data_IF_895617876961
#
_entry.id   IF_895617876961
#
_cell.length_a   1.000
_cell.length_b   1.000
_cell.length_c   1.000
_cell.angle_alpha   90.00
_cell.angle_beta   90.00
_cell.angle_gamma   90.00
#
_symmetry.space_group_name_H-M   'P 1'
#
loop_
_entity.id
_entity.type
_entity.pdbx_description
1 polymer ?
#
# COMPACT_ATOMS: atom_id res chain seq x y z
N UNK A 1 14.04 12.77 8.75
CA UNK A 1 14.96 13.76 8.93
C UNK A 1 16.76 12.81 8.56
N UNK A 2 16.88 11.85 9.03
CA UNK A 2 18.29 11.03 9.29
C UNK A 2 18.28 9.79 7.77
N UNK A 3 17.41 9.46 7.51
CA UNK A 3 17.21 9.04 6.10
C UNK A 3 17.63 9.89 4.81
N UNK A 4 17.73 11.59 4.98
CA UNK A 4 17.83 12.53 4.03
C UNK A 4 19.61 12.43 3.98
N UNK A 5 20.47 12.54 4.97
CA UNK A 5 21.51 13.04 5.72
C UNK A 5 22.60 12.18 5.06
N UNK A 6 22.05 10.54 5.44
CA UNK A 6 22.50 9.29 5.04
C UNK A 6 22.94 9.24 3.82
N UNK A 7 21.88 9.43 2.79
CA UNK A 7 22.05 9.35 1.38
C UNK A 7 23.36 10.49 1.16
N UNK A 8 23.05 11.55 1.88
CA UNK A 8 23.98 12.46 1.22
C UNK A 8 25.34 12.29 1.80
N UNK A 9 25.71 11.45 2.07
CA UNK A 9 27.36 11.11 2.69
C UNK A 9 27.75 9.94 2.13
N UNK A 10 26.77 9.57 1.21
CA UNK A 10 27.50 7.88 0.68
C UNK A 10 27.70 7.88 -0.80
N UNK A 11 27.63 8.89 -1.35
CA UNK A 11 27.67 9.61 -2.82
C UNK A 11 28.79 10.37 -2.97
N UNK A 12 29.54 10.91 -2.26
CA UNK A 12 30.45 12.07 -2.31
C UNK A 12 31.44 11.68 -3.02
N UNK A 13 32.24 10.66 -2.91
CA UNK A 13 33.50 10.38 -3.78
C UNK A 13 33.78 9.24 -4.81
N UNK A 14 32.09 8.58 -4.98
CA UNK A 14 32.25 7.46 -6.02
C UNK A 14 31.02 8.72 -7.11
N UNK A 15 30.28 9.58 -6.83
CA UNK A 15 29.86 10.74 -7.78
C UNK A 15 31.04 11.02 -8.84
N UNK A 16 31.87 11.69 -8.32
CA UNK A 16 32.73 12.31 -9.05
C UNK A 16 33.29 11.88 -10.56
N UNK A 17 33.45 10.51 -10.47
CA UNK A 17 33.78 9.60 -11.80
C UNK A 17 32.57 9.27 -12.24
N UNK A 18 31.67 8.71 -11.59
CA UNK A 18 30.18 8.97 -12.32
C UNK A 18 29.91 9.79 -13.48
N UNK A 19 30.19 11.28 -12.71
CA UNK A 19 29.61 12.51 -13.55
C UNK A 19 30.50 12.67 -14.44
N UNK A 20 31.83 12.45 -14.49
CA UNK A 20 32.48 12.64 -15.86
C UNK A 20 32.17 11.74 -17.02
N UNK A 21 31.00 10.77 -17.19
CA UNK A 21 31.28 10.09 -18.25
C UNK A 21 30.06 10.29 -18.85
N UNK A 22 28.90 11.45 -18.27
CA UNK A 22 27.20 12.16 -18.10
C UNK A 22 27.56 13.37 -19.07
N UNK A 23 27.90 13.24 -20.32
CA UNK A 23 28.00 14.46 -21.39
C UNK A 23 26.40 14.94 -21.07
N UNK A 24 25.97 15.72 -20.47
CA UNK A 24 24.36 16.03 -19.92
C UNK A 24 24.48 16.95 -20.60
N UNK A 25 24.15 17.37 -22.07
CA UNK A 25 23.50 18.88 -22.79
C UNK A 25 22.69 19.59 -21.88
N UNK A 26 23.00 20.37 -20.84
CA UNK A 26 22.12 20.81 -20.08
C UNK A 26 20.44 21.53 -20.90
N UNK A 27 20.87 21.53 -22.49
CA UNK A 27 19.68 22.33 -23.15
C UNK A 27 18.60 21.17 -23.43
N UNK A 28 19.02 19.89 -23.29
CA UNK A 28 18.02 19.15 -23.59
C UNK A 28 17.28 18.10 -22.16
N UNK A 29 16.15 18.07 -22.45
CA UNK A 29 15.44 16.81 -21.18
C UNK A 29 16.58 16.01 -21.08
N UNK A 30 16.29 15.07 -19.90
CA UNK A 30 17.18 13.55 -19.64
C UNK A 30 16.17 13.37 -19.11
N UNK A 31 15.84 11.79 -19.73
CA UNK A 31 15.33 10.53 -19.82
C UNK A 31 16.24 9.38 -18.74
N UNK A 32 16.04 9.54 -17.73
CA UNK A 32 16.73 8.21 -16.73
C UNK A 32 15.74 7.02 -16.64
N UNK A 33 16.19 6.14 -16.92
CA UNK A 33 15.64 4.84 -17.02
C UNK A 33 16.29 3.17 -16.46
N UNK A 34 15.82 2.58 -15.86
CA UNK A 34 16.20 1.35 -15.15
C UNK A 34 15.39 0.66 -14.23
N UNK A 35 15.60 -1.15 -13.78
CA UNK A 35 15.00 -1.50 -13.19
C UNK A 35 14.61 -0.83 -11.77
N UNK A 36 13.55 -1.55 -11.14
CA UNK A 36 13.14 -0.64 -9.98
C UNK A 36 14.12 -0.77 -8.93
N UNK A 37 13.78 0.60 -8.09
CA UNK A 37 15.57 0.19 -6.78
C UNK A 37 16.85 0.40 -7.51
N UNK A 38 17.06 0.71 -8.64
CA UNK A 38 18.49 0.65 -9.03
C UNK A 38 19.09 2.08 -8.62
N UNK A 39 17.97 2.74 -8.03
CA UNK A 39 19.00 4.10 -7.99
C UNK A 39 18.88 5.59 -8.58
N UNK A 40 17.65 5.73 -9.62
CA UNK A 40 16.83 6.16 -10.44
C UNK A 40 16.73 7.58 -10.04
N UNK A 41 15.78 7.91 -8.91
CA UNK A 41 15.85 8.99 -7.98
C UNK A 41 16.63 9.98 -7.61
N UNK A 42 17.87 8.69 -6.82
CA UNK A 42 19.20 9.00 -6.42
C UNK A 42 20.21 9.96 -6.99
N UNK A 43 19.88 9.16 -8.44
CA UNK A 43 20.68 9.69 -9.70
C UNK A 43 20.40 11.00 -9.92
N UNK A 44 19.28 11.21 -10.63
CA UNK A 44 18.46 12.35 -10.73
C UNK A 44 18.27 13.76 -9.39
N UNK A 45 18.32 13.53 -8.49
CA UNK A 45 18.72 13.98 -7.31
C UNK A 45 19.95 15.23 -7.09
N UNK A 46 20.60 14.06 -7.45
CA UNK A 46 22.26 14.30 -6.89
C UNK A 46 22.51 15.27 -8.27
N UNK A 47 22.43 14.75 -9.99
CA UNK A 47 22.41 16.16 -10.70
C UNK A 47 21.65 17.05 -10.61
N UNK A 48 20.74 17.06 -9.87
CA UNK A 48 20.30 19.13 -9.35
C UNK A 48 20.72 19.17 -8.49
N UNK A 49 21.51 18.95 -7.49
CA UNK A 49 22.20 19.24 -6.02
C UNK A 49 22.17 20.57 -5.93
N UNK A 50 23.05 21.52 -7.08
CA UNK A 50 23.12 22.66 -7.30
C UNK A 50 22.10 23.85 -7.77
N UNK A 51 20.95 23.12 -8.12
CA UNK A 51 19.24 23.72 -8.73
C UNK A 51 18.61 23.64 -7.37
N UNK A 52 17.75 24.58 -7.98
CA UNK A 52 16.37 24.77 -7.60
C UNK A 52 15.25 23.78 -8.00
N UNK A 53 14.60 22.27 -7.57
CA UNK A 53 14.72 21.33 -7.78
C UNK A 53 13.20 21.70 -7.56
N UNK A 54 12.25 21.77 -8.44
CA UNK A 54 10.75 21.28 -8.28
C UNK A 54 10.47 20.14 -8.93
N UNK A 55 9.65 19.01 -8.09
CA UNK A 55 9.57 17.64 -8.00
C UNK A 55 8.28 17.46 -8.31
N UNK A 56 7.45 16.55 -9.52
CA UNK A 56 6.26 16.53 -9.93
C UNK A 56 6.45 14.80 -9.61
N UNK A 57 5.78 14.55 -8.68
CA UNK A 57 5.24 12.68 -8.41
C UNK A 57 3.95 12.12 -8.38
N UNK A 58 4.00 10.75 -8.18
CA UNK A 58 2.44 10.21 -7.54
C UNK A 58 1.59 11.24 -7.04
N UNK A 59 1.96 11.88 -5.81
CA UNK A 59 1.02 12.42 -5.17
C UNK A 59 0.24 13.44 -5.90
N UNK A 60 0.87 14.29 -7.04
CA UNK A 60 0.30 15.18 -7.75
C UNK A 60 -0.85 14.36 -8.74
N UNK A 61 -0.54 12.95 -8.99
CA UNK A 61 -1.85 12.57 -9.95
C UNK A 61 -3.65 13.10 -9.41
N UNK A 62 -4.14 13.46 -10.81
CA UNK A 62 -5.43 13.93 -10.73
C UNK A 62 -5.63 15.57 -10.36
N UNK A 63 -4.89 15.79 -9.25
CA UNK A 63 -4.76 17.49 -8.80
C UNK A 63 -4.36 18.47 -9.74
N UNK A 64 -3.90 18.03 -10.85
CA UNK A 64 -3.60 18.64 -11.92
C UNK A 64 -4.51 18.96 -13.14
N UNK A 65 -5.35 19.67 -12.73
CA UNK A 65 -6.33 20.00 -14.20
C UNK A 65 -6.13 21.43 -15.56
N UNK A 66 -5.13 21.93 -15.21
CA UNK A 66 -4.91 23.13 -16.19
C UNK A 66 -3.46 22.52 -16.49
N UNK A 67 -3.67 22.67 -18.56
CA UNK A 67 -2.58 22.58 -19.42
C UNK A 67 -1.48 23.85 -18.97
N UNK A 68 -1.98 24.43 -17.88
CA UNK A 68 -0.99 25.88 -18.13
C UNK A 68 0.10 25.94 -16.85
N UNK A 69 -0.08 24.41 -16.22
CA UNK A 69 0.36 24.08 -14.51
C UNK A 69 2.13 23.71 -14.94
N UNK A 70 2.27 23.13 -15.42
CA UNK A 70 3.64 22.92 -16.03
C UNK A 70 4.71 24.37 -16.74
N UNK A 71 3.85 24.91 -17.36
CA UNK A 71 4.59 25.84 -17.97
C UNK A 71 4.63 27.02 -16.75
N UNK A 72 3.47 27.35 -16.02
CA UNK A 72 3.38 27.95 -14.84
C UNK A 72 4.63 27.58 -13.66
N UNK A 73 5.22 26.72 -13.43
CA UNK A 73 6.38 26.14 -13.04
C UNK A 73 7.32 26.41 -13.29
N UNK A 74 7.52 26.57 -14.40
CA UNK A 74 8.84 26.30 -15.52
C UNK A 74 9.07 28.36 -15.58
N UNK A 75 7.57 28.79 -15.47
CA UNK A 75 7.77 30.62 -15.35
C UNK A 75 8.12 31.26 -14.35
N UNK A 76 7.08 30.93 -13.22
CA UNK A 76 6.94 31.36 -12.23
C UNK A 76 8.28 31.60 -11.31
N UNK A 77 8.99 32.91 -11.37
CA UNK A 77 10.03 32.93 -10.31
C UNK A 77 9.95 33.07 -8.96
N UNK A 78 10.30 32.00 -8.44
CA UNK A 78 9.96 31.71 -6.98
C UNK A 78 10.87 32.80 -6.05
N UNK A 79 9.51 33.08 -4.93
CA UNK A 79 10.33 34.53 -3.94
C UNK A 79 11.68 34.02 -3.89
N UNK A 80 12.22 33.15 -3.32
CA UNK A 80 13.47 32.67 -3.30
C UNK A 80 14.40 32.85 -4.14
N UNK A 81 14.00 33.33 -5.46
CA UNK A 81 14.98 33.73 -6.36
C UNK A 81 15.11 34.77 -5.99
N UNK A 82 14.14 35.63 -5.76
CA UNK A 82 14.34 37.16 -5.71
C UNK A 82 15.50 37.66 -4.91
N UNK A 83 16.21 36.86 -3.89
CA UNK A 83 16.91 36.97 -2.98
C UNK A 83 18.25 36.49 -2.87
N UNK A 84 18.27 35.92 -4.00
CA UNK A 84 19.78 35.37 -4.98
C UNK A 84 20.75 36.41 -5.49
N UNK A 85 21.84 36.28 -5.62
CA UNK A 85 22.43 37.29 -6.48
C UNK A 85 23.14 36.64 -7.75
N UNK A 86 22.87 35.03 -7.22
CA UNK A 86 23.05 34.09 -8.16
C UNK A 86 21.86 33.04 -9.75
N UNK A 87 22.23 33.43 -10.83
CA UNK A 87 21.16 32.97 -11.73
C UNK A 87 20.85 31.59 -11.59
N UNK A 88 20.25 30.87 -10.42
CA UNK A 88 20.72 29.73 -9.95
C UNK A 88 19.72 28.95 -11.13
N UNK A 89 20.64 27.83 -11.77
CA UNK A 89 19.64 26.61 -12.43
C UNK A 89 18.65 25.95 -12.24
N UNK A 90 17.63 26.21 -12.60
CA UNK A 90 16.77 25.32 -12.30
C UNK A 90 16.24 23.56 -12.70
N UNK A 91 15.63 23.10 -11.70
CA UNK A 91 15.77 21.07 -12.56
C UNK A 91 14.18 21.41 -12.47
N UNK A 92 13.66 21.04 -13.06
CA UNK A 92 11.99 20.03 -13.42
C UNK A 92 12.09 18.66 -13.23
N UNK A 93 12.23 18.10 -12.31
CA UNK A 93 12.25 16.48 -11.99
C UNK A 93 10.63 15.86 -11.60
N UNK A 94 10.91 15.08 -12.85
CA UNK A 94 9.53 14.09 -13.32
C UNK A 94 9.72 13.12 -12.91
N UNK A 95 9.20 12.48 -11.46
CA UNK A 95 9.78 11.28 -10.92
C UNK A 95 8.38 10.21 -11.58
N UNK A 96 8.83 8.94 -11.68
CA UNK A 96 7.66 8.13 -12.42
C UNK A 96 7.03 8.36 -13.39
N UNK A 97 7.19 9.05 -14.61
CA UNK A 97 6.29 8.90 -15.75
C UNK A 97 5.62 8.19 -15.97
N UNK A 98 5.85 6.69 -16.04
CA UNK A 98 5.03 5.51 -16.58
C UNK A 98 4.07 5.18 -15.80
N UNK A 99 4.08 6.21 -14.20
CA UNK A 99 2.55 5.95 -13.34
C UNK A 99 1.41 7.28 -14.19
N UNK A 100 1.97 8.01 -14.72
CA UNK A 100 1.08 9.07 -15.09
C UNK A 100 0.19 8.51 -15.97
N UNK A 101 1.36 7.79 -17.19
CA UNK A 101 0.75 7.35 -18.64
C UNK A 101 -0.23 6.10 -17.97
N UNK A 102 -0.65 5.15 -16.77
CA UNK A 102 -1.52 4.62 -16.53
C UNK A 102 -2.18 5.33 -15.51
N UNK A 103 -2.42 5.93 -15.14
CA UNK A 103 -3.46 6.59 -14.07
C UNK A 103 -3.87 7.72 -14.37
N UNK A 104 -3.32 8.99 -15.19
CA UNK A 104 -3.27 10.29 -15.20
C UNK A 104 -3.02 10.04 -17.12
N UNK A 105 -3.31 9.79 -17.63
CA UNK A 105 -3.49 10.02 -19.27
C UNK A 105 -3.49 11.49 -19.97
N UNK A 106 -4.05 12.08 -19.40
CA UNK A 106 -4.32 13.81 -19.64
C UNK A 106 -3.32 14.82 -19.24
N UNK A 107 -2.62 14.01 -17.94
CA UNK A 107 -1.24 14.73 -17.50
C UNK A 107 -0.54 14.82 -18.27
N UNK A 108 -0.50 13.16 -18.56
CA UNK A 108 0.47 12.53 -19.07
C UNK A 108 0.65 13.67 -20.64
N UNK A 109 -0.15 13.89 -21.19
CA UNK A 109 0.13 14.13 -22.78
C UNK A 109 0.01 15.50 -23.21
N UNK A 110 -0.26 16.19 -21.65
CA UNK A 110 0.78 17.59 -21.40
C UNK A 110 2.10 17.99 -21.46
N UNK A 111 2.71 17.11 -20.21
CA UNK A 111 4.20 16.45 -20.47
C UNK A 111 4.75 16.03 -21.77
N UNK A 112 4.08 15.11 -22.09
CA UNK A 112 4.78 15.24 -23.65
C UNK A 112 4.78 16.68 -24.97
N UNK A 113 3.58 17.00 -24.65
CA UNK A 113 3.32 18.49 -25.60
C UNK A 113 4.60 19.21 -25.17
N UNK A 114 4.12 19.73 -23.48
CA UNK A 114 5.67 20.60 -23.20
C UNK A 114 6.85 20.11 -23.61
N UNK A 115 7.41 18.98 -23.70
CA UNK A 115 8.93 18.51 -24.08
C UNK A 115 8.65 19.00 -25.03
N UNK A 116 7.92 18.38 -26.07
CA UNK A 116 8.10 18.60 -27.91
C UNK A 116 7.86 20.41 -28.09
N UNK A 117 7.58 21.34 -27.40
CA UNK A 117 7.32 23.13 -27.51
C UNK A 117 8.95 23.21 -27.15
N UNK A 118 9.91 22.42 -26.89
CA UNK A 118 11.29 22.90 -26.74
C UNK A 118 11.68 24.23 -25.74
N UNK A 119 10.66 24.89 -24.94
CA UNK A 119 10.35 25.81 -24.54
C UNK A 119 10.76 25.60 -22.98
N UNK A 120 11.79 25.84 -22.87
CA UNK A 120 11.92 25.24 -21.31
C UNK A 120 12.50 26.17 -20.20
N UNK A 121 12.98 27.50 -21.07
CA UNK A 121 12.81 28.80 -19.93
C UNK A 121 14.30 28.54 -18.66
N UNK A 122 15.20 27.92 -19.79
CA UNK A 122 16.66 27.62 -18.88
C UNK A 122 16.03 27.00 -17.55
N UNK A 123 15.33 26.14 -17.47
CA UNK A 123 15.20 24.84 -16.59
C UNK A 123 15.23 23.73 -17.40
N UNK A 124 16.37 22.96 -16.35
CA UNK A 124 17.07 21.58 -16.83
C UNK A 124 15.70 20.85 -16.93
N UNK A 125 15.15 19.45 -17.28
CA UNK A 125 14.25 18.90 -17.16
C UNK A 125 14.83 17.46 -17.07
N UNK A 126 14.72 16.70 -16.06
CA UNK A 126 14.52 15.07 -15.59
C UNK A 126 13.32 14.46 -15.71
N UNK A 127 13.46 13.25 -16.49
CA UNK A 127 12.13 12.71 -16.18
C UNK A 127 13.13 10.82 -15.64
N UNK A 128 11.90 10.43 -14.89
CA UNK A 128 12.57 8.95 -14.55
C UNK A 128 11.60 8.19 -15.02
N UNK A 129 11.64 6.99 -15.57
CA UNK A 129 11.00 5.67 -15.64
C UNK A 129 11.47 4.81 -15.82
N UNK A 130 10.78 3.24 -15.46
CA UNK A 130 10.71 2.23 -15.53
C UNK A 130 11.75 1.52 -17.08
N UNK A 131 12.03 0.41 -17.32
CA UNK A 131 12.23 0.21 -18.68
C UNK A 131 11.18 -0.26 -19.31
N UNK A 132 10.03 -1.34 -18.41
CA UNK A 132 9.30 -1.74 -19.12
C UNK A 132 7.97 -0.63 -19.97
N UNK A 133 8.48 0.60 -19.53
CA UNK A 133 7.53 1.85 -20.34
C UNK A 133 8.31 2.29 -21.54
N UNK A 134 9.57 2.35 -21.90
CA UNK A 134 10.24 2.47 -23.05
C UNK A 134 9.83 1.57 -24.17
N UNK A 135 8.84 0.74 -24.48
CA UNK A 135 7.98 0.85 -25.82
C UNK A 135 6.47 1.18 -25.91
N UNK A 136 6.68 2.41 -25.19
CA UNK A 136 5.30 2.88 -25.22
C UNK A 136 5.70 4.04 -26.70
N UNK A 137 4.51 3.59 -27.89
CA UNK A 137 4.49 4.61 -28.88
C UNK A 137 4.69 6.21 -28.66
N UNK A 138 4.23 6.55 -27.63
CA UNK A 138 4.47 8.42 -27.16
C UNK A 138 5.61 8.98 -26.69
N UNK A 139 6.25 8.11 -25.82
CA UNK A 139 7.97 7.89 -25.19
C UNK A 139 8.58 7.86 -26.63
N UNK A 140 8.68 6.67 -27.25
CA UNK A 140 9.41 6.98 -28.99
C UNK A 140 9.45 7.84 -29.77
N UNK A 141 8.36 8.69 -29.93
CA UNK A 141 8.11 9.55 -30.56
C UNK A 141 8.73 11.16 -29.73
N UNK A 142 9.09 10.78 -28.53
CA UNK A 142 10.18 11.78 -27.40
C UNK A 142 11.74 11.49 -27.60
N UNK A 143 12.06 10.25 -28.55
CA UNK A 143 13.46 10.01 -28.65
C UNK A 143 14.53 11.23 -29.12
N UNK A 144 13.88 11.83 -29.98
CA UNK A 144 14.41 13.13 -30.54
C UNK A 144 14.57 14.32 -30.13
N UNK A 145 14.32 14.59 -29.13
CA UNK A 145 13.81 15.94 -28.25
C UNK A 145 14.46 15.62 -26.96
N UNK A 146 14.76 14.23 -26.02
CA UNK A 146 15.43 13.79 -25.27
C UNK A 146 16.86 13.16 -25.18
N UNK A 147 17.80 13.46 -24.42
CA UNK A 147 18.88 12.14 -24.10
C UNK A 147 18.99 11.40 -23.00
N UNK A 148 18.52 10.03 -23.08
CA UNK A 148 18.33 9.01 -23.07
C UNK A 148 19.78 8.18 -22.00
N UNK A 149 19.39 8.01 -20.71
CA UNK A 149 20.56 7.23 -19.74
C UNK A 149 19.72 6.10 -19.01
N UNK A 150 20.62 4.78 -19.29
CA UNK A 150 20.07 4.00 -18.67
C UNK A 150 21.01 3.52 -17.03
N UNK A 151 20.34 3.19 -16.45
CA UNK A 151 20.89 2.83 -15.60
C UNK A 151 21.09 1.16 -14.70
N UNK A 152 21.90 0.58 -15.62
CA UNK A 152 22.12 -1.28 -15.68
C UNK A 152 23.58 -1.28 -14.71
N UNK A 153 23.56 -2.05 -13.79
CA UNK A 153 24.75 -2.54 -12.88
C UNK A 153 25.22 -4.00 -13.41
N UNK A 154 25.83 -4.46 -13.22
CA UNK A 154 26.78 -6.31 -13.79
C UNK A 154 26.48 -6.40 -12.58
N UNK A 155 26.66 -7.37 -12.18
CA UNK A 155 26.42 -8.84 -10.64
C UNK A 155 28.00 -8.12 -9.84
N UNK A 156 28.65 -7.84 -10.62
CA UNK A 156 30.05 -7.47 -10.22
C UNK A 156 29.87 -6.13 -9.48
N UNK A 157 29.62 -5.34 -10.40
CA UNK A 157 29.22 -3.99 -9.70
C UNK A 157 27.95 -3.27 -8.74
N UNK A 158 27.32 -4.36 -8.77
CA UNK A 158 26.35 -4.66 -7.92
C UNK A 158 26.44 -4.77 -6.20
N UNK A 159 27.34 -6.01 -6.45
CA UNK A 159 28.00 -6.90 -5.15
C UNK A 159 28.95 -6.07 -4.77
N UNK A 160 30.34 -5.42 -5.53
CA UNK A 160 30.91 -4.12 -4.97
C UNK A 160 30.06 -2.87 -3.95
N UNK A 161 29.13 -2.65 -4.51
CA UNK A 161 28.38 -1.28 -4.25
C UNK A 161 27.61 -2.26 -3.16
N UNK A 162 27.49 -3.06 -2.91
CA UNK A 162 26.01 -3.58 -1.65
C UNK A 162 27.40 -3.91 -0.70
N UNK A 163 28.81 -4.09 -0.99
CA UNK A 163 29.89 -4.27 -0.19
C UNK A 163 30.20 -3.05 0.66
N UNK A 164 30.56 -2.25 -0.49
CA UNK A 164 30.65 -0.80 0.55
C UNK A 164 29.39 0.08 1.10
N UNK A 165 28.29 -0.29 0.54
CA UNK A 165 26.90 -0.15 1.63
C UNK A 165 27.48 -0.95 2.95
N UNK A 166 27.51 -1.65 3.15
CA UNK A 166 27.39 -2.45 4.35
C UNK A 166 28.95 -2.31 5.18
N UNK A 167 29.60 -1.98 4.18
CA UNK A 167 31.24 -1.85 5.15
C UNK A 167 31.11 -0.20 5.62
N UNK A 168 30.19 0.39 5.72
CA UNK A 168 30.13 1.82 6.06
C UNK A 168 29.03 1.48 6.97
N UNK A 169 27.98 0.87 7.06
CA UNK A 169 27.11 0.73 8.02
C UNK A 169 27.04 -0.43 8.84
N UNK A 170 28.24 -0.99 8.90
CA UNK A 170 28.96 -1.66 9.96
C UNK A 170 29.42 -1.02 11.72
N UNK A 171 29.79 0.20 10.91
CA UNK A 171 29.96 1.02 12.13
C UNK A 171 29.04 1.39 12.84
N UNK A 172 27.75 1.24 12.44
CA UNK A 172 26.48 1.80 13.14
C UNK A 172 25.36 0.69 13.16
N UNK A 173 25.51 -0.41 13.37
CA UNK A 173 24.65 -1.36 14.02
C UNK A 173 24.34 -2.62 13.01
N UNK A 174 25.05 -3.36 12.34
CA UNK A 174 24.51 -4.78 11.58
C UNK A 174 25.83 -5.46 11.68
N UNK A 175 25.22 -7.30 12.28
CA UNK A 175 26.49 -8.18 12.67
C UNK A 175 25.74 -9.41 11.88
N UNK A 176 25.69 -9.14 10.51
CA UNK A 176 25.66 -10.23 9.10
C UNK A 176 27.16 -11.07 9.34
N UNK A 177 27.20 -12.30 9.17
CA UNK A 177 28.12 -13.31 8.61
C UNK A 177 27.74 -12.91 6.94
N UNK A 178 29.33 -13.00 6.55
CA UNK A 178 29.30 -13.16 5.27
C UNK A 178 28.59 -13.86 4.13
N UNK A 179 28.24 -15.10 4.60
CA UNK A 179 27.04 -15.50 3.94
C UNK A 179 25.58 -15.18 3.81
N UNK A 180 25.45 -14.92 5.12
CA UNK A 180 24.54 -13.59 5.22
C UNK A 180 24.12 -12.46 4.20
N UNK A 181 25.31 -12.00 3.83
CA UNK A 181 25.09 -10.93 3.46
C UNK A 181 24.86 -11.20 1.71
N UNK A 182 25.80 -12.18 1.28
CA UNK A 182 26.12 -12.69 -0.03
C UNK A 182 24.68 -13.10 -0.12
N UNK A 183 23.70 -14.19 0.69
CA UNK A 183 22.51 -14.89 0.43
C UNK A 183 21.57 -13.15 0.11
N UNK A 184 21.69 -12.47 1.11
CA UNK A 184 20.50 -11.02 0.92
C UNK A 184 20.69 -10.47 -0.41
N UNK A 185 22.11 -10.28 -0.70
CA UNK A 185 22.39 -9.04 -1.60
C UNK A 185 22.01 -10.56 -3.36
N UNK A 186 22.12 -11.59 -3.17
CA UNK A 186 21.16 -12.14 -4.24
C UNK A 186 19.69 -12.39 -4.14
N UNK A 187 19.08 -12.32 -3.02
CA UNK A 187 17.60 -12.18 -3.11
C UNK A 187 17.14 -10.95 -3.29
N UNK A 188 18.26 -9.91 -3.15
CA UNK A 188 17.62 -8.26 -4.04
C UNK A 188 17.50 -7.80 -4.68
N UNK A 189 18.04 -9.00 -6.10
CA UNK A 189 17.73 -8.66 -7.29
C UNK A 189 18.14 -7.67 -8.13
N UNK A 190 19.08 -6.88 -7.58
CA UNK A 190 19.62 -5.71 -7.95
C UNK A 190 18.57 -4.26 -7.46
N UNK A 191 18.16 -4.76 -6.60
CA UNK A 191 17.19 -3.73 -5.79
C UNK A 191 17.67 -3.47 -4.49
N UNK A 192 18.59 -2.43 -4.68
CA UNK A 192 19.09 -1.60 -3.37
C UNK A 192 18.02 -1.10 -2.18
N UNK A 193 16.71 -0.69 -2.43
CA UNK A 193 15.64 -0.55 -1.56
C UNK A 193 15.22 -1.71 -0.66
N UNK A 194 15.28 -3.35 -1.45
CA UNK A 194 14.86 -4.43 -0.92
C UNK A 194 16.35 -5.06 -0.25
N UNK A 195 17.55 -4.65 -0.72
CA UNK A 195 18.67 -5.17 0.44
C UNK A 195 18.27 -4.35 1.96
N UNK A 196 18.46 -2.60 1.35
CA UNK A 196 18.30 -2.34 2.57
C UNK A 196 16.97 -2.19 3.96
N UNK A 197 15.91 -3.00 3.37
CA UNK A 197 15.07 -3.32 4.32
C UNK A 197 15.31 -4.43 4.76
N UNK A 198 16.04 -5.01 4.20
CA UNK A 198 17.03 -6.49 4.52
C UNK A 198 17.51 -6.86 5.86
N UNK A 199 18.24 -5.43 6.04
CA UNK A 199 19.34 -5.12 6.81
C UNK A 199 19.10 -4.06 7.83
N UNK A 200 17.54 -3.42 8.04
CA UNK A 200 17.24 -3.23 9.13
C UNK A 200 16.03 -4.14 9.81
N UNK A 201 16.51 -5.89 9.62
CA UNK A 201 15.85 -6.58 10.44
C UNK A 201 16.75 -7.17 11.93
N UNK A 202 17.66 -5.88 12.38
CA UNK A 202 17.51 -6.23 13.88
C UNK A 202 16.57 -5.04 14.23
N UNK A 203 15.48 -5.98 15.05
CA UNK A 203 14.52 -5.63 16.60
C UNK A 203 14.06 -3.69 16.80
N UNK A 204 14.11 -3.61 15.63
CA UNK A 204 12.88 -2.21 16.03
C UNK A 204 11.91 -2.73 15.19
N UNK A 205 11.39 -3.59 15.94
CA UNK A 205 9.20 -3.36 15.79
C UNK A 205 9.24 -1.69 14.70
N UNK A 206 8.66 -1.95 13.81
CA UNK A 206 8.13 -1.26 12.56
C UNK A 206 6.88 0.22 13.48
N UNK A 207 7.52 0.96 14.15
CA UNK A 207 7.13 2.07 14.54
C UNK A 207 6.95 3.14 13.47
N UNK A 208 6.33 2.65 12.70
CA UNK A 208 5.35 3.03 11.06
C UNK A 208 4.15 2.89 11.34
N UNK A 209 3.45 1.61 11.58
CA UNK A 209 2.86 1.37 12.12
C UNK A 209 2.64 1.62 13.32
N UNK A 210 1.72 2.62 13.45
CA UNK A 210 1.44 2.50 15.08
C UNK A 210 -0.02 1.72 15.74
N UNK A 211 0.14 0.38 14.85
CA UNK A 211 -0.98 -0.77 15.17
C UNK A 211 -0.16 -1.56 15.74
N UNK A 212 -0.11 -2.27 17.20
CA UNK A 212 -0.07 -3.15 17.71
C UNK A 212 -0.38 -4.42 17.08
N UNK A 213 0.22 -5.55 17.09
CA UNK A 213 -0.15 -6.73 15.96
C UNK A 213 -1.28 -7.26 17.08
N UNK A 214 -2.64 -7.72 15.94
CA UNK A 214 -4.36 -8.05 16.37
C UNK A 214 -3.69 -9.06 17.84
N UNK A 215 -2.93 -10.04 17.37
CA UNK A 215 -2.83 -11.38 18.69
C UNK A 215 -2.01 -10.67 20.09
N UNK A 216 -1.16 -8.97 20.20
CA UNK A 216 -0.63 -8.67 21.22
C UNK A 216 -1.84 -7.49 21.81
N UNK A 217 -2.86 -7.54 20.55
CA UNK A 217 -3.71 -6.35 21.56
C UNK A 217 -5.49 -7.29 21.74
N UNK A 218 -5.43 -8.81 20.96
CA UNK A 218 -6.29 -9.82 21.92
C UNK A 218 -5.62 -9.82 23.01
N UNK A 219 -4.19 -10.27 23.00
CA UNK A 219 -3.84 -10.81 24.55
C UNK A 219 -4.01 -9.44 25.91
N UNK A 220 -3.63 -8.09 25.42
CA UNK A 220 -3.83 -7.09 26.04
C UNK A 220 -5.46 -6.97 26.31
N UNK A 221 -6.34 -7.44 25.75
CA UNK A 221 -7.56 -6.79 26.03
C UNK A 221 -8.42 -8.45 26.94
N UNK A 222 -7.73 -9.20 26.75
CA UNK A 222 -8.14 -9.99 27.47
C UNK A 222 -7.30 -10.38 28.92
N UNK A 223 -6.54 -10.28 29.42
CA UNK A 223 -5.80 -9.96 30.70
C UNK A 223 -6.00 -8.63 31.18
N UNK A 224 -6.13 -7.89 30.76
CA UNK A 224 -6.46 -6.38 31.59
C UNK A 224 -7.70 -5.52 31.30
N UNK A 225 -8.06 -4.84 32.03
CA UNK A 225 -9.08 -3.82 32.16
C UNK A 225 -9.03 -2.73 31.64
N UNK A 226 -9.81 -2.31 30.66
CA UNK A 226 -9.69 -0.76 29.97
C UNK A 226 -11.26 0.15 30.46
N UNK A 227 -10.41 1.27 30.28
CA UNK A 227 -11.63 2.16 30.19
C UNK A 227 -12.34 2.28 29.12
N UNK A 228 -13.97 2.80 28.78
CA UNK A 228 -14.36 3.00 27.53
C UNK A 228 -13.80 3.70 26.48
N UNK A 229 -13.07 4.67 26.61
CA UNK A 229 -12.26 5.91 26.12
C UNK A 229 -11.18 4.39 25.37
N UNK A 230 -10.49 4.39 26.49
CA UNK A 230 -9.33 3.19 25.72
C UNK A 230 -9.85 2.31 24.73
N UNK A 231 -10.22 1.27 25.19
CA UNK A 231 -11.32 0.79 24.56
C UNK A 231 -11.33 0.85 22.71
N UNK A 232 -11.96 2.12 22.73
CA UNK A 232 -12.32 2.70 21.47
C UNK A 232 -11.01 3.26 21.05
N UNK A 233 -9.96 3.51 21.36
CA UNK A 233 -8.66 3.82 20.42
C UNK A 233 -8.07 2.37 20.43
N UNK A 234 -8.08 1.70 21.42
CA UNK A 234 -6.95 0.50 20.97
C UNK A 234 -7.65 -0.78 19.94
N UNK A 235 -9.23 -0.82 19.85
CA UNK A 235 -9.99 -1.47 18.67
C UNK A 235 -9.90 -0.52 17.41
N UNK A 236 -9.72 0.95 17.63
CA UNK A 236 -9.80 1.42 15.67
C UNK A 236 -9.45 0.58 15.02
N UNK A 237 -10.57 0.20 13.77
CA UNK A 237 -9.52 -0.05 12.61
C UNK A 237 -10.28 -1.92 12.69
N UNK A 238 -10.26 -2.53 13.57
CA UNK A 238 -9.88 -4.57 13.63
C UNK A 238 -10.90 -4.65 14.57
N UNK A 239 -12.29 -3.82 14.95
CA UNK A 239 -12.74 -4.16 15.87
C UNK A 239 -13.73 -5.47 15.32
N UNK A 240 -14.16 -5.41 14.23
CA UNK A 240 -14.92 -6.68 13.85
C UNK A 240 -13.79 -7.99 14.34
N UNK A 241 -12.61 -8.26 14.11
CA UNK A 241 -11.48 -9.35 13.85
C UNK A 241 -11.18 -9.73 15.60
N UNK A 242 -11.29 -8.08 16.11
CA UNK A 242 -11.22 -8.71 18.14
C UNK A 242 -12.06 -8.84 18.44
N UNK A 243 -13.36 -8.42 18.28
CA UNK A 243 -14.49 -9.04 18.51
C UNK A 243 -15.23 -10.14 18.42
N UNK A 244 -14.53 -11.40 17.63
CA UNK A 244 -14.52 -12.85 17.28
C UNK A 244 -13.22 -13.29 17.93
N UNK A 245 -12.68 -12.33 17.90
CA UNK A 245 -11.25 -13.28 18.78
C UNK A 245 -11.55 -13.17 20.29
N UNK A 246 -12.14 -12.32 20.98
CA UNK A 246 -12.56 -12.26 21.86
C UNK A 246 -13.87 -13.27 22.39
N UNK A 247 -14.75 -13.69 21.68
CA UNK A 247 -15.92 -14.14 21.22
C UNK A 247 -15.29 -15.79 21.34
N UNK A 248 -14.36 -16.00 20.81
CA UNK A 248 -13.66 -17.20 20.66
C UNK A 248 -13.30 -17.61 22.24
N UNK A 249 -12.94 -16.82 22.56
CA UNK A 249 -12.38 -17.23 23.67
C UNK A 249 -12.91 -16.94 25.20
N UNK A 250 -14.10 -16.50 25.22
CA UNK A 250 -15.32 -16.48 25.97
C UNK A 250 -15.47 -17.58 27.30
N UNK A 251 -15.71 -18.84 26.86
CA UNK A 251 -15.61 -19.85 27.47
C UNK A 251 -14.48 -20.11 28.59
N UNK A 252 -13.43 -19.66 28.05
CA UNK A 252 -12.12 -19.36 29.25
C UNK A 252 -12.20 -17.86 29.94
N UNK A 253 -12.88 -17.31 29.94
CA UNK A 253 -12.97 -15.52 30.36
C UNK A 253 -13.87 -15.55 31.71
N UNK A 254 -15.30 -16.44 31.47
CA UNK A 254 -16.42 -16.06 32.21
C UNK A 254 -16.39 -17.13 33.23
N UNK A 255 -15.52 -18.65 32.70
CA UNK A 255 -15.66 -19.84 33.46
C UNK A 255 -17.01 -20.13 34.04
N UNK A 256 -18.10 -20.08 32.87
CA UNK A 256 -19.03 -20.90 33.10
C UNK A 256 -20.36 -20.64 34.15
N UNK A 257 -20.36 -18.98 34.08
CA UNK A 257 -21.38 -17.93 34.86
C UNK A 257 -22.76 -17.79 33.11
N UNK A 258 -23.28 -19.04 33.44
CA UNK A 258 -24.73 -18.69 32.33
C UNK A 258 -25.55 -17.33 32.81
N UNK A 259 -25.43 -16.60 33.54
CA UNK A 259 -26.30 -15.26 33.90
C UNK A 259 -25.02 -14.38 32.61
N UNK A 260 -24.23 -14.14 32.92
CA UNK A 260 -22.94 -13.15 32.31
C UNK A 260 -23.18 -13.53 31.04
N UNK A 261 -23.11 -14.89 30.45
CA UNK A 261 -22.82 -15.38 29.11
C UNK A 261 -24.02 -15.15 28.63
N UNK A 262 -25.48 -15.07 28.91
CA UNK A 262 -26.60 -14.69 28.38
C UNK A 262 -26.33 -12.96 28.13
N UNK A 263 -26.24 -12.00 29.09
CA UNK A 263 -26.03 -10.54 28.40
C UNK A 263 -25.07 -10.56 27.45
N UNK A 264 -23.36 -10.98 27.53
CA UNK A 264 -22.77 -11.06 26.38
C UNK A 264 -22.84 -11.55 25.19
N UNK A 265 -23.89 -12.29 25.32
CA UNK A 265 -24.84 -13.30 23.84
C UNK A 265 -25.73 -12.17 23.69
N UNK A 266 -26.16 -11.36 24.03
CA UNK A 266 -27.59 -10.75 23.92
C UNK A 266 -27.20 -9.10 23.31
N UNK A 267 -25.74 -8.82 23.79
CA UNK A 267 -25.18 -7.71 23.94
C UNK A 267 -24.47 -7.76 21.96
N UNK A 268 -23.73 -9.21 21.71
CA UNK A 268 -23.21 -9.64 20.69
C UNK A 268 -24.16 -9.56 19.21
N UNK A 269 -25.90 -10.28 19.90
CA UNK A 269 -26.64 -10.32 18.69
C UNK A 269 -27.00 -9.19 18.46
N UNK A 270 -26.66 -7.99 19.55
CA UNK A 270 -27.23 -6.79 18.63
C UNK A 270 -25.90 -6.01 18.09
N UNK A 271 -24.75 -6.66 18.76
CA UNK A 271 -23.89 -5.88 17.45
C UNK A 271 -23.87 -6.48 16.24
N UNK A 272 -24.51 -7.51 15.91
CA UNK A 272 -24.47 -8.48 14.50
C UNK A 272 -25.48 -7.82 13.58
N UNK A 273 -26.51 -7.41 14.42
CA UNK A 273 -27.35 -6.79 13.82
C UNK A 273 -27.38 -5.65 12.95
N UNK A 274 -26.47 -4.67 13.93
CA UNK A 274 -25.80 -3.38 13.65
C UNK A 274 -24.81 -3.57 12.29
N UNK A 275 -23.65 -4.69 12.45
CA UNK A 275 -22.72 -4.77 11.53
C UNK A 275 -23.66 -5.25 10.27
N UNK A 276 -24.42 -6.03 9.96
CA UNK A 276 -24.81 -6.35 9.01
C UNK A 276 -25.97 -4.94 8.16
N UNK A 277 -26.40 -4.37 9.36
CA UNK A 277 -26.79 -3.19 8.75
C UNK A 277 -25.91 -2.06 8.16
N UNK A 278 -24.95 -1.89 8.82
CA UNK A 278 -24.12 -0.86 8.59
C UNK A 278 -23.01 -1.23 7.13
N UNK A 279 -23.14 -2.50 7.15
CA UNK A 279 -22.19 -2.53 5.81
C UNK A 279 -22.92 -2.17 4.52
N UNK A 280 -24.55 -2.08 4.85
CA UNK A 280 -25.62 -1.02 3.42
C UNK A 280 -25.19 0.14 3.61
N UNK A 281 -25.18 0.74 4.72
CA UNK A 281 -25.73 2.76 4.64
C UNK A 281 -24.14 3.18 5.35
N UNK A 282 -23.51 3.28 6.07
CA UNK A 282 -22.39 4.28 6.88
C UNK A 282 -21.37 3.67 7.60
N UNK A 283 -20.23 4.23 7.80
CA UNK A 283 -19.18 3.30 8.72
C UNK A 283 -18.80 4.09 9.80
N UNK A 284 -19.46 5.18 10.18
CA UNK A 284 -19.40 6.17 11.49
C UNK A 284 -19.86 5.39 12.56
N UNK A 285 -20.52 4.42 12.60
CA UNK A 285 -21.41 3.59 13.85
C UNK A 285 -20.58 2.07 14.08
N UNK A 286 -19.32 1.73 13.32
CA UNK A 286 -18.51 0.69 13.67
C UNK A 286 -17.65 0.70 15.11
N UNK A 287 -17.77 2.14 16.02
CA UNK A 287 -17.86 1.98 16.90
C UNK A 287 -18.57 1.90 18.12
N UNK A 288 -20.15 1.70 17.41
CA UNK A 288 -20.51 1.38 18.88
C UNK A 288 -20.63 -0.48 18.38
N UNK A 289 -19.94 -0.66 17.76
CA UNK A 289 -20.20 -2.48 17.21
C UNK A 289 -19.10 -2.39 18.99
N UNK A 290 -18.12 -2.16 18.77
CA UNK A 290 -17.03 -2.32 19.38
C UNK A 290 -17.42 -1.99 21.10
N UNK A 291 -18.33 -1.49 21.53
CA UNK A 291 -19.05 -1.34 22.81
C UNK A 291 -20.09 -2.75 23.05
N UNK A 292 -20.97 -3.35 21.89
CA UNK A 292 -21.79 -4.26 22.39
C UNK A 292 -20.92 -5.64 22.25
N UNK A 293 -19.67 -5.65 21.55
CA UNK A 293 -19.27 -6.98 21.60
C UNK A 293 -17.63 -6.58 22.31
N UNK A 294 -17.02 -5.98 22.37
CA UNK A 294 -16.04 -6.05 23.31
C UNK A 294 -15.27 -5.62 24.31
N UNK A 295 -16.45 -4.42 23.97
CA UNK A 295 -16.48 -3.74 26.03
C UNK A 295 -17.13 -4.78 26.98
N UNK A 296 -18.18 -5.40 26.30
CA UNK A 296 -19.00 -6.29 27.40
C UNK A 296 -18.32 -7.95 27.84
N UNK A 297 -17.47 -7.99 27.00
CA UNK A 297 -16.61 -9.20 27.06
C UNK A 297 -15.46 -8.63 28.00
N UNK A 298 -15.02 -7.52 28.05
CA UNK A 298 -13.70 -6.97 28.86
C UNK A 298 -14.53 -6.60 30.14
N UNK A 299 -15.45 -5.96 30.27
CA UNK A 299 -15.76 -5.83 31.71
C UNK A 299 -16.59 -7.10 32.75
N UNK A 300 -16.58 -8.01 31.83
CA UNK A 300 -16.80 -9.38 33.12
C UNK A 300 -15.27 -10.24 33.01
N UNK A 301 -14.31 -10.03 32.86
CA UNK A 301 -13.60 -10.70 32.77
C UNK A 301 -12.70 -10.96 34.39
N UNK A 302 -12.83 -12.36 34.42
CA UNK A 302 -12.79 -12.33 35.77
C UNK A 302 -11.15 -13.53 36.08
N UNK A 303 -10.24 -13.70 35.11
CA UNK A 303 -9.41 -14.19 35.57
C UNK A 303 -8.01 -14.19 33.85
N UNK A 304 -7.06 -13.86 34.00
CA UNK A 304 -5.72 -13.74 33.48
C UNK A 304 -5.42 -14.93 32.83
N UNK A 305 -5.02 -15.28 31.44
CA UNK A 305 -5.25 -16.09 30.50
C UNK A 305 -3.67 -16.30 29.94
N UNK A 306 -2.94 -17.54 29.38
CA UNK A 306 -1.96 -17.49 29.06
C UNK A 306 -2.23 -17.91 27.47
N UNK A 307 -3.02 -18.56 27.07
CA UNK A 307 -3.09 -19.68 25.71
C UNK A 307 -3.91 -19.05 25.44
N UNK A 308 -3.81 -17.86 24.33
CA UNK A 308 -5.70 -17.11 23.57
C UNK A 308 -5.68 -18.41 21.98
N UNK A 309 -6.95 -18.35 22.24
CA UNK A 309 -7.06 -19.65 20.34
C UNK A 309 -7.60 -18.25 19.77
N UNK A 310 -6.71 -17.32 18.68
CA UNK A 310 -6.81 -16.59 17.66
C UNK A 310 -7.88 -17.08 16.60
N UNK A 311 -9.01 -16.39 16.87
CA UNK A 311 -10.72 -16.84 15.39
C UNK A 311 -9.61 -17.07 13.62
N UNK A 312 -10.15 -18.30 13.35
CA UNK A 312 -9.15 -18.77 12.07
C UNK A 312 -10.67 -18.15 11.02
N UNK A 313 -11.60 -17.28 11.31
CA UNK A 313 -12.50 -17.40 10.31
C UNK A 313 -12.75 -16.02 9.63
N UNK A 314 -12.02 -15.95 8.58
CA UNK A 314 -11.81 -15.19 7.12
C UNK A 314 -13.13 -14.35 7.25
N UNK A 315 -13.64 -12.99 7.66
CA UNK A 315 -15.04 -12.58 7.57
C UNK A 315 -15.75 -13.08 6.19
N UNK A 316 -16.83 -13.63 6.26
CA UNK A 316 -17.75 -14.12 5.08
C UNK A 316 -17.98 -12.80 4.18
N UNK A 317 -17.69 -11.51 5.08
CA UNK A 317 -18.27 -10.12 3.77
C UNK A 317 -17.01 -10.07 3.44
N UNK A 318 -15.56 -10.66 3.30
CA UNK A 318 -15.27 -10.56 2.33
C UNK A 318 -15.22 -11.28 0.78
N UNK A 319 -15.70 -12.17 1.04
CA UNK A 319 -16.56 -13.20 -0.08
C UNK A 319 -17.65 -12.46 -0.70
N UNK A 320 -18.10 -11.47 0.21
CA UNK A 320 -18.95 -10.52 -0.68
C UNK A 320 -18.78 -9.50 -1.69
N UNK A 321 -17.30 -8.66 -1.51
CA UNK A 321 -16.95 -7.79 -2.27
C UNK A 321 -17.01 -8.12 -3.75
N UNK A 322 -17.14 -9.16 -4.50
CA UNK A 322 -17.03 -9.78 -5.22
C UNK A 322 -18.13 -9.95 -6.31
N UNK A 323 -19.40 -9.66 -5.52
CA UNK A 323 -20.54 -9.82 -6.54
C UNK A 323 -21.04 -8.77 -7.70
N UNK A 324 -20.58 -9.30 -8.77
CA UNK A 324 -22.13 -9.33 -9.73
C UNK A 324 -22.93 -9.39 -9.18
N UNK A 325 -23.80 -8.14 -9.41
CA UNK A 325 -25.41 -8.62 -8.86
C UNK A 325 -26.11 -9.49 -9.64
N UNK A 326 -26.85 -10.31 -8.79
CA UNK A 326 -27.54 -10.97 -9.24
C UNK A 326 -28.64 -11.02 -9.08
N UNK A 327 -29.56 -10.69 -9.58
CA UNK A 327 -30.97 -9.72 -9.27
C UNK A 327 -32.04 -10.77 -8.42
N UNK A 328 -32.75 -10.14 -7.58
CA UNK A 328 -32.91 -10.81 -6.58
C UNK A 328 -32.62 -12.00 -5.86
N UNK A 329 -31.32 -12.10 -5.86
CA UNK A 329 -30.74 -13.56 -4.83
C UNK A 329 -31.69 -13.89 -3.98
N UNK A 330 -32.14 -13.44 -2.82
CA UNK A 330 -32.44 -14.18 -2.08
C UNK A 330 -33.95 -14.88 -2.25
N UNK A 331 -34.79 -14.26 -3.23
CA UNK A 331 -35.68 -14.95 -3.60
C UNK A 331 -35.34 -15.91 -4.81
N UNK A 332 -34.18 -16.09 -5.08
CA UNK A 332 -33.45 -17.29 -6.16
C UNK A 332 -33.08 -18.17 -5.02
N UNK A 333 -32.42 -17.97 -3.81
CA UNK A 333 -31.95 -18.90 -3.35
C UNK A 333 -33.14 -19.72 -1.99
N UNK A 334 -34.36 -18.45 -2.11
CA UNK A 334 -35.69 -19.43 -1.63
C UNK A 334 -35.95 -20.20 -2.42
N UNK A 335 -36.13 -19.87 -3.82
CA UNK A 335 -36.46 -21.06 -4.84
C UNK A 335 -35.96 -22.53 -4.51
N UNK A 336 -34.75 -22.25 -4.44
CA UNK A 336 -33.45 -23.40 -4.03
C UNK A 336 -34.09 -23.97 -3.16
N UNK A 337 -34.11 -23.54 -2.07
CA UNK A 337 -34.80 -24.55 -0.57
C UNK A 337 -35.76 -24.76 -0.81
N UNK A 338 -36.77 -24.61 -1.10
CA UNK A 338 -38.05 -24.76 -1.41
C UNK A 338 -38.30 -26.00 -2.49
N UNK A 339 -37.35 -26.45 -3.57
CA UNK A 339 -37.16 -27.39 -4.21
C UNK A 339 -36.33 -28.26 -4.03
N UNK A 340 -34.88 -27.63 -3.13
CA UNK A 340 -34.65 -29.14 -2.96
C UNK A 340 -34.24 -29.76 -1.25
N UNK A 341 -34.76 -29.02 0.10
CA UNK A 341 -35.17 -29.42 1.03
C UNK A 341 -36.59 -29.90 0.87
N UNK A 342 -37.56 -28.85 0.57
CA UNK A 342 -38.72 -29.19 0.66
C UNK A 342 -39.74 -29.78 -0.47
N UNK A 343 -38.68 -30.22 -1.42
CA UNK A 343 -39.25 -31.21 -2.50
C UNK A 343 -40.47 -30.26 -3.60
N UNK A 344 -40.67 -29.37 -3.39
CA UNK A 344 -41.77 -28.28 -3.91
C UNK A 344 -41.37 -28.68 -5.76
N UNK A 345 -42.07 -29.31 -6.42
CA UNK A 345 -42.00 -29.16 -7.90
C UNK A 345 -42.58 -27.87 -8.77
N UNK A 346 -43.05 -27.22 -7.90
CA UNK A 346 -43.91 -25.98 -8.79
C UNK A 346 -42.48 -25.31 -8.97
N UNK A 347 -42.11 -24.30 -8.06
CA UNK A 347 -40.23 -23.79 -8.61
C UNK A 347 -39.82 -24.46 -8.81
N UNK A 348 -39.79 -25.85 -9.36
CA UNK A 348 -39.23 -26.13 -9.80
C UNK A 348 -38.50 -25.79 -11.48
N UNK A 349 -39.72 -25.28 -11.84
CA UNK A 349 -40.08 -24.83 -13.22
C UNK A 349 -39.76 -23.19 -13.51
N UNK A 350 -39.57 -22.85 -11.89
CA UNK A 350 -39.02 -20.91 -12.22
C UNK A 350 -37.65 -21.39 -12.22
N UNK A 351 -37.13 -22.37 -11.69
CA UNK A 351 -35.44 -22.32 -11.41
C UNK A 351 -34.94 -22.62 -12.83
N UNK A 352 -35.75 -23.21 -13.79
CA UNK A 352 -35.24 -24.22 -14.83
C UNK A 352 -35.31 -23.15 -16.12
N UNK A 353 -35.92 -21.86 -15.63
CA UNK A 353 -36.29 -20.72 -16.76
C UNK A 353 -34.70 -19.88 -16.18
N UNK A 354 -34.06 -19.70 -15.35
CA UNK A 354 -32.56 -19.25 -15.28
C UNK A 354 -31.61 -19.94 -16.37
N UNK A 355 -31.04 -18.75 -16.78
CA UNK A 355 -29.84 -19.14 -17.87
C UNK A 355 -28.41 -19.88 -17.10
N UNK A 356 -27.93 -21.10 -17.66
CA UNK A 356 -27.73 -22.10 -17.10
C UNK A 356 -26.07 -21.54 -16.65
N UNK A 357 -25.55 -20.38 -16.87
CA UNK A 357 -24.52 -19.82 -15.96
C UNK A 357 -25.28 -18.80 -14.90
N UNK A 358 -26.22 -18.84 -14.62
CA UNK A 358 -26.80 -18.41 -13.26
C UNK A 358 -27.18 -19.44 -12.31
N UNK A 359 -27.53 -20.19 -13.39
CA UNK A 359 -28.01 -21.72 -12.41
C UNK A 359 -26.61 -22.40 -11.56
N UNK A 360 -25.56 -22.36 -12.12
CA UNK A 360 -24.27 -23.11 -11.96
C UNK A 360 -23.84 -22.25 -10.91
N UNK A 361 -23.97 -21.19 -10.98
CA UNK A 361 -23.62 -19.84 -9.67
C UNK A 361 -24.09 -20.09 -8.71
N UNK A 362 -25.73 -20.30 -9.02
CA UNK A 362 -26.71 -20.31 -7.43
C UNK A 362 -26.22 -21.75 -7.13
N UNK A 363 -26.31 -22.39 -7.88
CA UNK A 363 -25.82 -23.72 -6.70
C UNK A 363 -24.41 -23.83 -6.17
N UNK A 364 -23.76 -23.01 -6.85
CA UNK A 364 -22.56 -23.13 -6.18
C UNK A 364 -22.44 -22.25 -4.54
N UNK A 365 -23.21 -21.33 -5.25
CA UNK A 365 -23.19 -20.69 -3.77
C UNK A 365 -24.10 -21.03 -2.47
N UNK A 366 -25.53 -21.70 -2.84
CA UNK A 366 -25.97 -23.07 -1.94
C UNK A 366 -25.25 -23.62 -1.05
N UNK A 367 -24.73 -24.40 -2.51
CA UNK A 367 -23.75 -25.40 -1.99
C UNK A 367 -22.82 -25.23 -0.47
N UNK A 368 -21.89 -24.05 -0.93
CA UNK A 368 -21.45 -23.30 0.06
C UNK A 368 -22.51 -22.80 1.64
N UNK A 369 -23.20 -22.08 1.53
CA UNK A 369 -24.31 -22.16 2.46
C UNK A 369 -24.62 -23.94 3.06
N UNK A 370 -24.67 -24.33 2.77
CA UNK A 370 -25.69 -25.86 3.34
C UNK A 370 -24.98 -27.22 2.94
N UNK A 371 -23.80 -27.22 2.38
CA UNK A 371 -23.25 -28.44 1.90
C UNK A 371 -21.58 -28.54 2.59
N UNK A 372 -22.07 -27.55 3.68
CA UNK A 372 -20.41 -27.76 4.85
C UNK A 372 -20.76 -28.01 5.99
N UNK A 373 -21.53 -28.21 6.11
CA UNK A 373 -22.04 -29.66 7.58
C UNK A 373 -22.85 -30.83 7.07
#
# INVERSE_FOLDING_TARGET
MIFLIYCKLLFKHSSLLFFMNIHIDKNKPLLIHGKSGSGKTHVALELSKDMVLTKIDSSMLKSIKNKDYILNIVKKRNVTLMFSDVKDKRCLLIDDIHVFQKHDKFFFKMIIEFIKANQYYHTFIVMICNNNFLKNKDLLRLKKYINTYEIKYTYNEYYKKCLELYKKDKKNKFNFSLDELDNKIYLSRYNFNDLLSSFNTEDKINIKDNYDPIETVTYDLINNRYELSELFRICEGDEIILSYNMLENINEIIKIDHKKYNKIYNSFVNSDIIEYNLVKHDKDFIKYMSILSISHINYYIDTIFKDIIMNRYISKCMVLTNQYKINQINFKIYLYDMVFQYKNEQYKKELLKLDKKEYDRLEKIYNIFYLSI
#
